data_IF_978311687760
#
_entry.id   IF_978311687760
#
_cell.length_a   1.000
_cell.length_b   1.000
_cell.length_c   1.000
_cell.angle_alpha   90.00
_cell.angle_beta   90.00
_cell.angle_gamma   90.00
#
_symmetry.space_group_name_H-M   'P 1'
#
loop_
_entity.id
_entity.type
_entity.pdbx_description
1 polymer ?
#
# COMPACT_ATOMS: atom_id res chain seq x y z
N UNK A 1 -18.31 -38.82 12.80
CA UNK A 1 -16.83 -38.66 12.90
C UNK A 1 -15.61 -39.09 12.16
N UNK A 2 -16.05 -40.59 11.66
CA UNK A 2 -15.08 -41.39 10.95
C UNK A 2 -15.19 -40.87 10.00
N UNK A 3 -16.57 -40.19 9.19
CA UNK A 3 -16.30 -39.81 7.27
C UNK A 3 -15.83 -38.62 7.66
N UNK A 4 -15.47 -37.54 8.54
CA UNK A 4 -14.99 -36.66 8.60
C UNK A 4 -13.08 -36.92 8.38
N UNK A 5 -12.92 -37.85 9.39
CA UNK A 5 -11.41 -37.78 9.13
C UNK A 5 -10.64 -38.85 7.72
N UNK A 6 -11.72 -39.56 7.33
CA UNK A 6 -11.19 -39.98 5.82
C UNK A 6 -11.19 -39.04 4.71
N UNK A 7 -12.29 -38.07 5.14
CA UNK A 7 -12.37 -36.80 3.91
C UNK A 7 -10.85 -35.54 4.10
N UNK A 8 -10.47 -35.48 5.59
CA UNK A 8 -9.33 -34.94 5.28
C UNK A 8 -7.99 -35.54 5.34
N UNK A 9 -8.08 -37.03 5.13
CA UNK A 9 -6.73 -37.44 4.96
C UNK A 9 -7.03 -38.09 3.18
N UNK A 10 -7.67 -38.21 2.19
CA UNK A 10 -8.39 -38.19 0.98
C UNK A 10 -7.58 -36.81 0.18
N UNK A 11 -7.65 -35.81 0.99
CA UNK A 11 -6.96 -34.56 0.50
C UNK A 11 -5.26 -34.62 0.67
N UNK A 12 -4.76 -35.06 1.19
CA UNK A 12 -3.47 -35.07 1.83
C UNK A 12 -2.66 -36.39 0.80
N UNK A 13 -3.16 -36.91 -0.01
CA UNK A 13 -2.61 -37.81 -0.71
C UNK A 13 -2.39 -37.20 -1.88
N UNK A 14 -3.43 -36.37 -2.76
CA UNK A 14 -2.88 -36.10 -4.00
C UNK A 14 -1.58 -35.17 -4.11
N UNK A 15 -0.74 -35.45 -4.13
CA UNK A 15 0.57 -35.02 -4.59
C UNK A 15 0.83 -34.25 -6.21
N UNK A 16 1.59 -33.51 -6.10
CA UNK A 16 1.97 -32.37 -6.73
C UNK A 16 1.21 -32.66 -8.62
N UNK A 17 0.59 -31.83 -8.85
CA UNK A 17 1.05 -31.35 -10.69
C UNK A 17 1.28 -30.69 -10.53
N UNK A 18 2.65 -30.60 -10.63
CA UNK A 18 3.20 -29.05 -10.93
C UNK A 18 2.51 -28.61 -12.57
N UNK A 19 1.48 -28.01 -12.20
CA UNK A 19 0.82 -26.35 -12.69
C UNK A 19 0.26 -25.83 -12.65
N UNK A 20 0.85 -25.47 -11.73
CA UNK A 20 0.02 -24.09 -10.52
C UNK A 20 0.33 -23.18 -11.01
N UNK A 21 -0.59 -22.13 -12.10
CA UNK A 21 -0.81 -21.06 -12.02
C UNK A 21 -1.02 -20.89 -10.83
N UNK A 22 -0.07 -20.29 -9.94
CA UNK A 22 -0.61 -20.13 -8.52
C UNK A 22 -1.27 -18.69 -8.97
N UNK A 23 -2.54 -19.08 -8.32
CA UNK A 23 -3.33 -17.48 -8.09
C UNK A 23 -2.39 -16.33 -7.22
N UNK A 24 -1.50 -16.19 -7.83
CA UNK A 24 -1.38 -14.85 -6.87
C UNK A 24 -1.65 -13.71 -7.69
N UNK A 25 -2.30 -12.90 -7.06
CA UNK A 25 -3.39 -11.91 -7.56
C UNK A 25 -1.55 -10.56 -7.98
N UNK A 26 -2.06 -9.96 -9.11
CA UNK A 26 -1.06 -9.16 -9.48
C UNK A 26 -0.12 -8.23 -8.39
N UNK A 27 0.96 -8.03 -8.31
CA UNK A 27 1.31 -7.09 -7.42
C UNK A 27 0.65 -5.59 -7.78
N UNK A 28 0.22 -4.89 -6.99
CA UNK A 28 0.29 -3.44 -6.50
C UNK A 28 1.80 -2.48 -6.30
N UNK A 29 1.84 -1.99 -6.88
CA UNK A 29 3.15 -0.96 -6.57
C UNK A 29 2.56 0.71 -6.21
N UNK A 30 3.01 0.78 -5.40
CA UNK A 30 2.87 2.29 -4.68
C UNK A 30 4.07 3.45 -5.16
N UNK A 31 4.23 4.58 -6.10
CA UNK A 31 5.14 5.62 -6.22
C UNK A 31 4.46 6.81 -5.32
N UNK A 32 5.58 7.05 -4.39
CA UNK A 32 5.75 8.52 -3.96
C UNK A 32 6.22 9.47 -4.25
N UNK A 33 6.20 10.52 -5.38
CA UNK A 33 6.63 11.21 -5.90
C UNK A 33 6.86 12.53 -4.55
N UNK A 34 7.65 13.33 -4.54
CA UNK A 34 8.28 14.03 -3.46
C UNK A 34 8.06 15.51 -4.93
N UNK A 35 7.11 16.60 -4.59
CA UNK A 35 6.38 17.48 -5.01
C UNK A 35 6.55 18.86 -4.48
N UNK A 36 6.76 18.58 -3.10
CA UNK A 36 7.04 20.09 -2.77
C UNK A 36 6.97 21.39 -2.78
N UNK A 37 6.27 22.39 -2.61
CA UNK A 37 6.58 23.42 -3.33
C UNK A 37 7.96 24.10 -2.95
N UNK A 38 8.14 24.23 -1.65
CA UNK A 38 9.67 24.45 -0.85
C UNK A 38 10.79 23.64 -1.34
N UNK A 39 10.38 22.75 -2.26
CA UNK A 39 11.78 22.13 -2.90
C UNK A 39 12.91 21.24 -1.73
N UNK A 40 12.19 21.43 -0.63
CA UNK A 40 12.80 20.31 0.68
C UNK A 40 12.66 19.10 0.38
N UNK A 41 13.54 18.35 0.99
CA UNK A 41 13.21 16.40 1.53
C UNK A 41 12.13 16.53 2.19
N UNK A 42 11.20 15.60 1.68
CA UNK A 42 10.25 15.72 2.91
C UNK A 42 10.58 13.79 3.44
N UNK A 43 10.49 13.45 4.56
CA UNK A 43 10.13 12.01 5.30
C UNK A 43 8.89 11.28 5.01
N UNK A 44 8.42 9.98 4.79
CA UNK A 44 7.58 9.52 4.21
C UNK A 44 7.65 8.15 5.48
N UNK A 45 6.98 7.86 6.29
CA UNK A 45 6.90 6.65 6.78
C UNK A 45 5.90 5.93 6.68
N UNK A 46 5.49 4.35 5.99
CA UNK A 46 4.40 3.69 4.96
C UNK A 46 4.30 2.32 5.63
N UNK A 47 2.88 2.18 6.70
CA UNK A 47 2.89 0.67 7.03
C UNK A 47 1.47 0.50 7.07
N UNK A 48 1.56 -0.85 7.20
CA UNK A 48 -0.20 -1.74 7.29
C UNK A 48 -0.59 -2.17 8.62
N UNK A 49 -1.07 -3.05 8.87
CA UNK A 49 -1.43 -3.82 9.42
C UNK A 49 -0.47 -4.53 10.20
N UNK A 50 -0.12 -5.40 9.08
CA UNK A 50 0.86 -6.32 9.02
C UNK A 50 2.15 -6.17 8.64
N UNK A 51 1.96 -5.13 8.27
CA UNK A 51 4.02 -4.68 7.47
C UNK A 51 4.08 -3.34 8.01
N UNK A 52 5.52 -2.99 8.49
CA UNK A 52 6.06 -1.59 8.67
C UNK A 52 7.46 -1.23 7.63
N UNK A 53 7.24 -0.30 6.84
CA UNK A 53 8.24 -0.35 5.38
C UNK A 53 9.13 0.80 6.12
N UNK A 54 8.92 1.52 7.29
CA UNK A 54 10.09 2.03 8.01
C UNK A 54 9.91 3.77 7.44
N UNK A 55 10.70 4.30 7.68
CA UNK A 55 11.21 5.51 7.52
C UNK A 55 12.12 5.80 6.63
N UNK A 56 12.11 6.54 5.04
CA UNK A 56 12.49 6.86 4.10
C UNK A 56 12.35 8.38 4.11
N UNK A 57 13.45 9.05 3.56
CA UNK A 57 13.96 10.56 2.81
C UNK A 57 13.56 10.78 1.44
N UNK A 58 12.01 11.35 1.03
CA UNK A 58 12.74 11.37 -0.19
C UNK A 58 13.33 12.96 -1.00
N UNK A 59 14.15 12.91 -1.92
CA UNK A 59 14.91 14.25 -2.62
C UNK A 59 13.90 14.54 -3.30
N UNK A 60 13.57 16.24 -3.31
CA UNK A 60 13.01 17.00 -4.19
C UNK A 60 12.84 16.35 -5.80
N UNK A 61 11.92 15.94 -6.00
CA UNK A 61 11.56 15.92 -7.67
C UNK A 61 12.14 13.82 -7.57
N UNK A 62 12.34 13.30 -6.32
CA UNK A 62 12.48 11.76 -6.48
C UNK A 62 11.39 10.87 -5.80
N UNK A 63 11.29 9.33 -6.24
CA UNK A 63 10.22 9.21 -5.62
C UNK A 63 11.00 8.07 -4.29
N UNK A 64 9.93 7.81 -3.38
CA UNK A 64 10.02 5.99 -2.65
C UNK A 64 9.00 5.47 -2.98
N UNK A 65 9.30 3.84 -3.50
CA UNK A 65 8.49 3.08 -3.98
C UNK A 65 8.57 1.96 -3.13
N UNK A 66 7.11 1.16 -2.84
CA UNK A 66 7.19 -0.08 -2.13
C UNK A 66 5.73 -1.22 -3.13
N UNK A 67 5.83 -2.26 -3.27
CA UNK A 67 5.02 -3.01 -3.75
C UNK A 67 4.73 -4.10 -2.97
N UNK A 68 3.12 -4.80 -2.98
CA UNK A 68 2.18 -5.54 -2.04
C UNK A 68 1.78 -6.72 -3.46
N UNK A 69 0.98 -7.72 -2.11
CA UNK A 69 -0.26 -7.93 -2.81
C UNK A 69 -1.55 -7.94 -1.85
N UNK A 70 -2.35 -8.04 -2.04
CA UNK A 70 -3.53 -7.73 -1.44
C UNK A 70 -3.70 -8.95 -0.60
N UNK A 71 -4.74 -9.34 0.25
CA UNK A 71 -5.19 -10.11 0.62
C UNK A 71 -6.85 -10.60 0.04
N UNK A 72 -7.23 -11.87 0.42
CA UNK A 72 -8.01 -12.58 -0.77
C UNK A 72 -9.60 -11.59 0.12
N UNK A 73 -9.51 -11.01 0.98
CA UNK A 73 -10.76 -10.35 1.51
C UNK A 73 -10.89 -8.80 1.53
N UNK A 74 -9.44 -7.87 0.31
CA UNK A 74 -9.60 -6.74 0.48
C UNK A 74 -9.62 -5.83 0.94
N UNK A 75 -8.83 -6.09 2.51
CA UNK A 75 -8.75 -5.26 3.80
C UNK A 75 -7.61 -4.72 3.90
N UNK A 76 -6.36 -5.05 2.83
CA UNK A 76 -5.36 -4.18 2.89
C UNK A 76 -5.44 -2.81 2.93
N UNK A 77 -4.64 -2.29 4.04
CA UNK A 77 -4.46 -1.00 3.67
C UNK A 77 -3.33 -0.57 3.76
N UNK A 78 -2.58 0.85 3.70
CA UNK A 78 -1.20 1.54 3.44
C UNK A 78 -1.83 2.91 3.89
N UNK A 79 -1.21 3.04 5.10
CA UNK A 79 -1.10 4.26 5.91
C UNK A 79 0.24 4.72 5.54
N UNK A 80 0.51 6.24 5.41
CA UNK A 80 1.75 7.39 4.97
C UNK A 80 1.52 8.19 6.05
N UNK A 81 2.33 8.65 6.78
CA UNK A 81 3.06 9.56 7.26
C UNK A 81 3.98 10.20 6.49
N UNK A 82 3.32 12.05 6.33
CA UNK A 82 4.81 12.79 5.18
C UNK A 82 5.17 13.83 6.33
N UNK A 83 6.17 13.99 6.37
CA UNK A 83 6.51 15.33 7.02
C UNK A 83 7.53 16.14 6.34
N UNK A 84 6.90 17.53 5.81
CA UNK A 84 7.12 18.47 5.31
C UNK A 84 8.79 19.46 6.08
N UNK A 85 9.03 20.60 5.62
CA UNK A 85 9.77 21.29 6.45
C UNK A 85 8.86 21.81 7.51
N UNK A 86 7.78 21.87 7.43
CA UNK A 86 6.92 22.54 8.60
C UNK A 86 7.16 21.70 10.13
N UNK A 87 7.73 20.42 9.57
CA UNK A 87 8.03 19.24 10.92
C UNK A 87 6.51 18.69 11.49
N UNK A 88 5.40 18.97 10.68
CA UNK A 88 4.43 18.46 11.18
C UNK A 88 3.84 17.25 10.65
N UNK A 89 3.65 16.29 11.41
CA UNK A 89 3.14 14.90 10.44
C UNK A 89 1.84 14.90 9.98
N UNK A 90 1.55 15.09 8.92
CA UNK A 90 0.50 14.36 7.76
C UNK A 90 0.32 13.06 6.96
N UNK A 91 -1.20 12.40 7.60
CA UNK A 91 -1.40 11.23 7.30
C UNK A 91 -2.41 11.11 6.15
N UNK A 92 -2.31 9.95 5.18
CA UNK A 92 -2.84 9.92 4.29
C UNK A 92 -2.89 8.64 3.95
N UNK A 93 -3.95 7.61 3.34
CA UNK A 93 -3.93 6.46 2.59
C UNK A 93 -3.45 6.56 1.20
N UNK A 94 -1.91 5.95 1.29
CA UNK A 94 -1.21 5.59 0.06
C UNK A 94 -2.01 4.67 -0.45
N UNK A 95 -2.73 3.31 0.21
CA UNK A 95 -3.60 2.13 -0.54
C UNK A 95 -4.49 2.15 0.23
N UNK A 96 -5.78 2.10 0.48
CA UNK A 96 -7.05 1.09 0.47
C UNK A 96 -7.82 0.62 -0.20
N UNK A 97 -7.89 -0.55 -0.34
CA UNK A 97 -8.11 -2.07 -1.33
C UNK A 97 -9.37 -1.28 -1.59
N UNK A 98 -10.46 -1.40 -1.11
CA UNK A 98 -12.08 -1.12 -1.31
C UNK A 98 -12.14 -0.09 -2.23
N UNK A 99 -11.06 1.11 -2.14
CA UNK A 99 -10.83 2.68 -3.34
C UNK A 99 -10.22 2.49 -3.69
N UNK A 100 -8.85 1.65 -3.87
CA UNK A 100 -7.82 1.96 -4.75
C UNK A 100 -7.70 1.16 -5.49
N UNK A 101 -8.82 -0.37 -5.70
CA UNK A 101 -7.95 -1.31 -6.50
C UNK A 101 -8.09 -1.21 -8.02
N UNK A 102 -9.18 -0.81 -8.33
CA UNK A 102 -10.04 -0.23 -9.63
C UNK A 102 -8.91 1.11 -10.11
N UNK A 103 -9.37 2.08 -9.03
CA UNK A 103 -8.60 3.31 -9.32
C UNK A 103 -6.93 2.85 -9.77
N UNK A 104 -6.43 2.28 -9.12
CA UNK A 104 -4.83 2.07 -9.66
C UNK A 104 -4.27 0.97 -10.50
N UNK A 105 -5.13 -0.13 -10.77
CA UNK A 105 -5.18 -0.72 -11.92
C UNK A 105 -3.30 -1.62 -11.80
N UNK A 106 -3.12 -1.56 -10.39
CA UNK A 106 -1.73 -2.05 -9.88
C UNK A 106 -0.53 -1.33 -9.98
N UNK A 107 -0.40 0.22 -10.67
CA UNK A 107 0.17 1.23 -10.13
C UNK A 107 -0.90 2.23 -9.25
N UNK A 108 -0.19 2.83 -8.16
CA UNK A 108 -0.13 4.16 -7.65
C UNK A 108 0.92 5.16 -7.30
N UNK A 109 0.37 6.11 -8.64
CA UNK A 109 1.18 7.14 -8.25
C UNK A 109 0.73 8.39 -7.65
N UNK A 110 1.88 8.81 -6.63
CA UNK A 110 1.14 10.02 -5.65
C UNK A 110 2.07 10.77 -5.98
N UNK A 111 1.76 12.29 -6.00
CA UNK A 111 2.22 13.62 -5.81
C UNK A 111 1.87 13.85 -4.36
N UNK A 112 3.05 14.16 -3.73
CA UNK A 112 3.33 15.12 -2.48
C UNK A 112 3.50 16.10 -2.57
N UNK A 113 2.09 16.82 -2.30
CA UNK A 113 2.15 18.43 -2.19
C UNK A 113 1.78 18.64 -0.45
N UNK A 114 2.26 19.82 -0.09
CA UNK A 114 1.84 19.98 1.51
C UNK A 114 1.18 20.35 1.80
N UNK A 115 -0.18 20.30 1.01
CA UNK A 115 -1.17 20.74 1.86
C UNK A 115 -2.19 19.16 1.56
N UNK A 116 -1.50 18.40 0.36
CA UNK A 116 -3.05 17.32 -0.27
C UNK A 116 -1.89 16.06 -1.05
N UNK A 117 -2.18 14.86 -0.81
CA UNK A 117 -1.42 13.91 -1.90
C UNK A 117 -2.70 13.35 -2.87
N UNK A 118 -1.98 13.52 -4.17
CA UNK A 118 -2.92 13.51 -5.63
C UNK A 118 -2.62 12.53 -6.22
N UNK A 119 -3.37 11.21 -6.44
CA UNK A 119 -3.28 9.98 -7.32
C UNK A 119 -3.02 10.46 -8.52
N UNK A 120 -2.06 10.17 -9.41
CA UNK A 120 -1.97 10.56 -10.79
C UNK A 120 -1.93 11.77 -11.55
N UNK A 121 -1.82 13.20 -10.07
CA UNK A 121 -1.98 14.43 -10.42
C UNK A 121 -4.03 14.56 -10.68
N UNK A 122 -4.81 13.73 -10.21
CA UNK A 122 -5.74 14.28 -10.59
C UNK A 122 -6.91 13.71 -9.35
N UNK A 123 -6.84 12.69 -8.76
CA UNK A 123 -7.63 12.58 -7.64
C UNK A 123 -7.18 12.72 -5.90
N UNK A 124 -7.33 14.13 -5.83
CA UNK A 124 -6.32 14.53 -4.74
C UNK A 124 -6.97 14.05 -3.20
N UNK A 125 -6.26 14.01 -2.21
CA UNK A 125 -6.81 13.62 -1.01
C UNK A 125 -6.00 14.67 0.32
N UNK A 126 -6.99 15.53 1.33
CA UNK A 126 -6.24 16.83 1.88
C UNK A 126 -5.36 15.52 3.03
N UNK A 127 -4.52 15.97 3.60
CA UNK A 127 -4.00 14.76 4.80
C UNK A 127 -4.53 15.34 6.20
N UNK A 128 -4.66 14.37 6.48
CA UNK A 128 -5.15 14.02 8.34
C UNK A 128 -4.05 14.49 9.16
N UNK A 129 -4.17 15.59 10.28
CA UNK A 129 -3.39 15.11 11.68
C UNK A 129 -3.18 14.55 12.60
N UNK A 130 -4.02 13.51 12.37
CA UNK A 130 -4.27 11.45 12.96
C UNK A 130 -3.60 10.71 12.11
N UNK A 131 -2.90 9.51 12.48
CA UNK A 131 -3.01 8.46 12.24
C UNK A 131 -4.55 7.96 11.89
N UNK A 132 -4.79 7.34 10.75
CA UNK A 132 -6.03 6.60 10.42
C UNK A 132 -5.70 4.69 11.07
N UNK A 133 -7.29 4.61 11.92
CA UNK A 133 -7.35 3.47 12.26
C UNK A 133 -7.74 2.24 11.23
N UNK A 134 -7.13 1.32 11.53
CA UNK A 134 -7.30 0.19 10.47
C UNK A 134 -8.27 -0.81 10.65
#
# INVERSE_FOLDING_TARGET
MLLIVTLICLCLSIGSAESGADLEWPKTHVRLFDKAESQSNIIVHCWSSEDDLGVHTITFGEFYAFNFRHNLLCNTKFVCMVKFEDGVDKFFYAYHCQRNRNKCAGMCDWSLYENRACLWDKDCYDYTNRPPLF
#
